data_IF_157917933175
#
_entry.id   IF_157917933175
#
_cell.length_a   1.000
_cell.length_b   1.000
_cell.length_c   1.000
_cell.angle_alpha   90.00
_cell.angle_beta   90.00
_cell.angle_gamma   90.00
#
_symmetry.space_group_name_H-M   'P 1'
#
loop_
_entity.id
_entity.type
_entity.pdbx_description
1 polymer ?
#
# COMPACT_ATOMS: atom_id res chain seq x y z
N UNK A 1 -37.21 16.67 41.11
CA UNK A 1 -36.42 17.19 40.71
C UNK A 1 -35.17 16.36 40.55
N UNK A 2 -34.76 15.52 39.54
CA UNK A 2 -33.83 14.57 39.23
C UNK A 2 -32.63 15.51 38.61
N UNK A 3 -31.46 15.62 39.10
CA UNK A 3 -30.27 16.15 38.04
C UNK A 3 -29.29 14.48 37.94
N UNK A 4 -29.97 14.47 36.24
CA UNK A 4 -29.16 13.38 35.65
C UNK A 4 -27.82 14.27 35.29
N UNK A 5 -26.44 13.72 35.93
CA UNK A 5 -25.09 13.98 35.51
C UNK A 5 -24.43 13.29 34.94
N UNK A 6 -24.30 14.08 33.36
CA UNK A 6 -23.58 13.48 32.10
C UNK A 6 -21.48 13.32 32.38
N UNK A 7 -21.86 12.08 32.58
CA UNK A 7 -20.33 11.83 32.75
C UNK A 7 -19.45 12.14 30.89
N UNK A 8 -18.89 12.96 30.83
CA UNK A 8 -18.38 13.29 29.63
C UNK A 8 -17.28 12.16 29.58
N UNK A 9 -17.36 10.76 29.33
CA UNK A 9 -16.35 9.74 29.25
C UNK A 9 -15.09 10.84 27.99
N UNK A 10 -13.85 11.34 28.61
CA UNK A 10 -12.69 12.18 27.74
C UNK A 10 -11.77 10.32 27.10
N UNK A 11 -12.27 10.21 25.76
CA UNK A 11 -11.61 9.41 24.70
C UNK A 11 -9.70 10.12 24.99
N UNK A 12 -9.19 9.26 25.56
CA UNK A 12 -7.28 9.91 25.04
C UNK A 12 -7.23 8.90 23.90
N UNK A 13 -7.49 9.83 22.82
CA UNK A 13 -6.34 8.90 21.52
C UNK A 13 -4.65 9.20 21.93
N UNK A 14 -4.63 8.12 22.20
CA UNK A 14 -2.94 7.97 22.40
C UNK A 14 -2.61 7.63 20.93
N UNK A 15 -1.63 8.93 20.94
CA UNK A 15 -0.76 9.16 19.41
C UNK A 15 0.13 8.04 19.91
N UNK A 16 0.12 7.28 18.38
CA UNK A 16 1.21 6.48 18.00
C UNK A 16 2.28 7.78 17.46
N UNK A 17 3.35 7.54 18.50
CA UNK A 17 4.40 7.70 17.80
C UNK A 17 5.25 7.10 17.06
N UNK A 18 5.74 7.15 15.63
CA UNK A 18 6.79 7.02 15.17
C UNK A 18 7.68 6.39 15.47
N UNK A 19 7.71 4.45 15.38
CA UNK A 19 9.09 4.27 16.06
C UNK A 19 9.67 2.92 15.12
N UNK A 20 10.51 2.91 15.27
CA UNK A 20 11.17 2.03 14.51
C UNK A 20 10.81 0.23 15.09
N UNK A 21 10.79 -0.76 15.22
CA UNK A 21 10.65 -2.12 15.49
C UNK A 21 11.22 -3.13 14.80
N UNK A 22 11.49 -4.41 15.13
CA UNK A 22 11.67 -5.69 14.17
C UNK A 22 10.86 -6.34 13.51
N UNK A 23 11.09 -7.31 12.83
CA UNK A 23 9.70 -7.97 12.75
C UNK A 23 9.29 -8.76 13.97
N UNK A 24 9.63 -9.24 14.91
CA UNK A 24 9.65 -10.40 15.70
C UNK A 24 8.63 -9.19 16.87
N UNK A 25 8.66 -7.61 16.63
CA UNK A 25 7.84 -6.95 17.52
C UNK A 25 6.10 -6.30 16.73
N UNK A 26 5.58 -7.33 16.20
CA UNK A 26 4.85 -7.53 15.26
C UNK A 26 3.53 -8.15 16.12
N UNK A 27 4.10 -8.96 17.07
CA UNK A 27 3.50 -9.61 18.09
C UNK A 27 2.56 -8.74 19.59
N UNK A 28 3.94 -7.51 19.49
CA UNK A 28 3.62 -6.62 20.61
C UNK A 28 2.45 -5.28 20.30
N UNK A 29 2.31 -5.44 18.70
CA UNK A 29 1.36 -4.36 18.62
C UNK A 29 -0.31 -4.68 18.52
N UNK A 30 -1.17 -3.37 19.30
CA UNK A 30 -2.61 -3.80 19.35
C UNK A 30 -3.22 -4.12 18.22
N UNK A 31 -4.18 -4.61 18.39
CA UNK A 31 -5.33 -4.94 17.57
C UNK A 31 -5.25 -4.12 16.26
N UNK A 32 -5.73 -4.05 14.78
CA UNK A 32 -6.03 -3.22 13.75
C UNK A 32 -6.83 -3.68 12.83
N UNK A 33 -7.66 -2.65 12.28
CA UNK A 33 -8.90 -3.28 11.34
C UNK A 33 -7.93 -3.70 10.17
N UNK A 34 -7.05 -3.02 9.92
CA UNK A 34 -6.50 -2.92 8.38
C UNK A 34 -4.83 -2.47 8.95
N UNK A 35 -4.04 -3.58 8.30
CA UNK A 35 -2.43 -3.29 8.59
C UNK A 35 -2.02 -2.98 7.10
N UNK A 36 -1.70 -2.12 6.75
CA UNK A 36 -0.35 -1.78 5.78
C UNK A 36 1.10 -2.20 5.97
N UNK A 37 1.78 -3.52 5.20
CA UNK A 37 2.77 -3.11 5.13
C UNK A 37 4.07 -3.07 3.96
N UNK A 38 4.25 -1.83 3.71
CA UNK A 38 4.74 -1.36 2.66
C UNK A 38 6.30 -2.19 2.67
N UNK A 39 6.93 -2.22 1.25
CA UNK A 39 8.35 -2.35 1.00
C UNK A 39 8.55 -1.93 -0.14
N UNK A 40 10.12 -2.62 -0.51
CA UNK A 40 11.07 -2.28 -1.22
C UNK A 40 10.64 -3.05 -2.44
N UNK A 41 10.16 -3.67 -3.54
CA UNK A 41 9.46 -4.14 -4.20
C UNK A 41 10.36 -5.65 -4.59
N UNK A 42 12.05 -5.32 -4.60
CA UNK A 42 12.98 -6.40 -5.25
C UNK A 42 13.96 -7.32 -3.78
N UNK A 43 13.34 -6.46 -2.47
CA UNK A 43 14.38 -7.13 -1.31
C UNK A 43 13.62 -7.86 -0.93
N UNK A 44 13.88 -8.75 -1.07
CA UNK A 44 13.76 -10.52 -0.20
C UNK A 44 13.38 -10.25 1.50
N UNK A 45 14.00 -9.44 2.31
CA UNK A 45 13.87 -9.43 3.55
C UNK A 45 12.25 -8.79 3.70
N UNK A 46 12.37 -7.75 2.72
CA UNK A 46 10.91 -6.96 3.56
C UNK A 46 9.76 -8.34 3.14
N UNK A 47 9.55 -8.86 2.06
CA UNK A 47 9.07 -9.97 1.56
C UNK A 47 8.48 -11.17 2.91
N UNK A 48 9.43 -11.69 3.40
CA UNK A 48 9.87 -12.17 4.65
C UNK A 48 9.19 -11.38 5.81
N UNK A 49 9.30 -10.20 5.64
CA UNK A 49 8.81 -9.70 7.17
C UNK A 49 7.56 -9.81 6.99
N UNK A 50 7.15 -9.37 5.76
CA UNK A 50 5.75 -9.54 5.32
C UNK A 50 4.83 -10.58 5.76
N UNK A 51 5.49 -11.51 5.53
CA UNK A 51 5.09 -13.00 5.62
C UNK A 51 5.10 -13.56 7.22
N UNK A 52 6.03 -13.24 8.23
CA UNK A 52 6.10 -12.91 9.26
C UNK A 52 4.66 -11.83 10.54
N UNK A 53 4.62 -10.98 9.50
CA UNK A 53 3.34 -10.01 9.69
C UNK A 53 1.90 -10.42 9.47
N UNK A 54 1.87 -11.06 8.34
CA UNK A 54 0.72 -11.84 7.79
C UNK A 54 0.66 -13.01 8.77
N UNK A 55 1.42 -13.48 9.31
CA UNK A 55 1.35 -14.79 9.96
C UNK A 55 0.93 -14.28 11.78
N UNK A 56 1.34 -13.00 12.11
CA UNK A 56 1.12 -13.00 13.63
C UNK A 56 -0.46 -11.90 13.08
N UNK A 57 -0.47 -11.09 11.99
CA UNK A 57 -2.03 -10.88 12.81
C UNK A 57 -3.31 -11.50 11.74
N UNK A 58 -2.84 -12.66 11.16
CA UNK A 58 -3.49 -13.20 10.99
C UNK A 58 -5.10 -12.76 10.04
N UNK A 59 -4.50 -12.30 9.30
CA UNK A 59 -5.81 -11.57 8.10
C UNK A 59 -7.07 -12.40 7.61
N UNK A 60 -8.41 -12.38 7.50
CA UNK A 60 -9.25 -13.16 7.03
C UNK A 60 -9.35 -12.27 5.54
N UNK A 61 -8.66 -11.38 5.04
CA UNK A 61 -8.21 -10.79 3.31
C UNK A 61 -6.69 -10.26 3.43
N UNK A 62 -6.05 -10.30 2.13
CA UNK A 62 -5.05 -9.86 1.86
C UNK A 62 -5.25 -8.91 0.50
N UNK A 63 -5.24 -7.86 0.49
CA UNK A 63 -5.03 -6.75 -0.43
C UNK A 63 -3.60 -7.24 -1.09
N UNK A 64 -3.48 -7.24 -2.30
CA UNK A 64 -1.80 -6.68 -3.43
C UNK A 64 -2.34 -5.75 -4.38
N UNK A 65 -1.23 -4.67 -4.33
CA UNK A 65 -1.02 -3.77 -5.24
C UNK A 65 -0.57 -4.26 -6.76
N UNK A 66 -0.06 -5.69 -6.91
CA UNK A 66 0.35 -6.25 -7.66
C UNK A 66 -0.54 -7.20 -8.60
N UNK A 67 -1.71 -7.42 -7.95
CA UNK A 67 -2.66 -7.89 -8.66
C UNK A 67 -3.82 -7.22 -9.37
N UNK A 68 -4.32 -7.21 -10.58
CA UNK A 68 -5.65 -6.83 -10.76
C UNK A 68 -6.92 -7.42 -9.88
N UNK A 69 -7.82 -7.09 -9.53
CA UNK A 69 -9.22 -7.77 -9.19
C UNK A 69 -9.55 -9.16 -9.80
N UNK A 70 -9.52 -9.57 -11.33
CA UNK A 70 -9.36 -10.56 -12.10
C UNK A 70 -8.33 -11.52 -11.46
N UNK A 71 -7.07 -11.09 -11.46
CA UNK A 71 -5.94 -12.03 -10.69
C UNK A 71 -6.43 -12.56 -9.61
N UNK A 72 -6.96 -11.49 -8.95
CA UNK A 72 -6.78 -12.08 -7.40
C UNK A 72 -8.15 -13.15 -7.57
N UNK A 73 -9.19 -12.73 -8.38
CA UNK A 73 -10.36 -13.75 -8.33
C UNK A 73 -9.94 -14.73 -8.93
N UNK A 74 -8.67 -15.28 -9.76
CA UNK A 74 -8.39 -16.74 -9.94
C UNK A 74 -7.60 -17.33 -9.24
N UNK A 75 -7.13 -16.84 -7.98
CA UNK A 75 -6.15 -17.67 -6.80
C UNK A 75 -7.51 -18.88 -6.13
N UNK A 76 -6.50 -19.78 -6.43
CA UNK A 76 -6.98 -21.09 -6.19
C UNK A 76 -7.32 -20.76 -4.63
N UNK A 77 -8.36 -22.17 -4.00
CA UNK A 77 -8.63 -22.49 -2.69
C UNK A 77 -7.33 -22.85 -2.12
N UNK A 78 -6.74 -24.20 -2.28
CA UNK A 78 -5.19 -24.64 -2.60
C UNK A 78 -4.22 -24.17 -2.78
N UNK A 79 -3.39 -22.94 -2.09
CA UNK A 79 -2.65 -22.42 -2.77
C UNK A 79 -0.78 -23.58 -1.91
N UNK A 80 -0.60 -24.33 -1.77
CA UNK A 80 0.30 -25.64 -1.19
C UNK A 80 1.26 -25.41 -2.32
N UNK A 81 0.92 -25.44 -3.84
CA UNK A 81 1.76 -25.72 -4.98
C UNK A 81 1.82 -23.98 -5.32
N UNK A 82 2.83 -23.39 -5.91
CA UNK A 82 3.78 -21.92 -5.55
C UNK A 82 3.69 -22.18 -7.32
N UNK A 83 3.70 -23.58 -8.00
CA UNK A 83 4.06 -23.49 -9.78
C UNK A 83 2.39 -22.93 -9.88
N UNK A 84 1.37 -23.83 -9.32
CA UNK A 84 0.06 -23.47 -9.47
C UNK A 84 -0.29 -22.18 -9.51
N UNK A 85 -0.11 -21.66 -8.46
CA UNK A 85 -0.18 -20.60 -7.91
C UNK A 85 0.09 -19.16 -9.03
N UNK A 86 1.72 -19.17 -9.35
CA UNK A 86 2.11 -18.26 -10.54
C UNK A 86 1.71 -18.50 -11.20
N UNK A 87 0.96 -19.68 -11.97
CA UNK A 87 0.63 -20.08 -13.41
C UNK A 87 -0.74 -19.12 -13.15
N UNK A 88 -1.68 -19.53 -12.40
CA UNK A 88 -2.95 -18.76 -12.03
C UNK A 88 -3.11 -17.41 -12.33
N UNK A 89 -2.01 -16.95 -11.64
CA UNK A 89 -1.52 -15.05 -11.43
C UNK A 89 -1.43 -14.68 -12.78
N UNK A 90 -0.70 -15.67 -13.51
CA UNK A 90 0.03 -15.20 -14.82
C UNK A 90 1.02 -14.33 -14.23
N UNK A 91 1.71 -14.73 -13.08
CA UNK A 91 2.45 -13.62 -12.63
C UNK A 91 3.92 -13.54 -13.63
N UNK A 92 4.38 -14.36 -13.90
CA UNK A 92 5.43 -14.61 -14.62
C UNK A 92 5.84 -12.86 -15.90
N UNK A 93 4.34 -12.92 -16.20
CA UNK A 93 4.25 -11.59 -17.55
C UNK A 93 3.93 -10.17 -16.63
N UNK A 94 3.77 -10.35 -15.59
CA UNK A 94 3.24 -8.78 -14.80
C UNK A 94 3.85 -7.73 -14.71
N UNK A 95 5.62 -8.33 -14.89
CA UNK A 95 6.82 -7.50 -14.94
C UNK A 95 7.13 -6.90 -13.13
N UNK A 96 6.14 -7.97 -12.38
CA UNK A 96 6.54 -7.60 -11.05
C UNK A 96 8.05 -8.56 -10.61
N UNK A 97 8.66 -8.42 -9.40
CA UNK A 97 9.74 -9.37 -9.19
C UNK A 97 9.64 -10.92 -8.70
N UNK A 98 10.44 -11.37 -8.68
CA UNK A 98 10.20 -13.20 -8.79
C UNK A 98 8.76 -13.55 -7.62
N UNK A 99 8.13 -14.65 -8.19
CA UNK A 99 6.99 -14.55 -7.59
C UNK A 99 7.41 -15.47 -5.95
N UNK A 100 8.88 -15.78 -5.90
CA UNK A 100 9.32 -16.80 -5.05
C UNK A 100 9.13 -15.72 -3.53
N UNK A 101 9.70 -14.62 -3.69
CA UNK A 101 9.35 -13.16 -2.98
C UNK A 101 8.24 -13.31 -2.00
N UNK A 102 7.02 -13.35 -3.16
CA UNK A 102 5.94 -12.99 -2.67
C UNK A 102 5.13 -14.64 -2.16
N UNK A 103 5.47 -15.62 -2.56
CA UNK A 103 4.57 -16.94 -2.20
C UNK A 103 4.58 -17.12 -0.72
N UNK A 104 5.48 -16.93 0.12
CA UNK A 104 5.21 -16.74 1.66
C UNK A 104 4.47 -15.82 1.85
N UNK A 105 4.21 -15.13 1.47
CA UNK A 105 2.94 -14.34 2.13
C UNK A 105 1.49 -15.23 2.02
N UNK A 106 1.69 -15.48 0.61
CA UNK A 106 -0.07 -16.40 0.43
C UNK A 106 -0.02 -17.40 1.05
N UNK A 107 1.38 -17.97 1.50
CA UNK A 107 1.41 -19.77 2.35
C UNK A 107 1.09 -18.94 4.23
N UNK A 108 1.23 -17.56 4.54
CA UNK A 108 1.14 -17.38 5.87
C UNK A 108 -0.08 -17.22 6.21
N UNK A 109 -1.01 -17.22 5.08
CA UNK A 109 -2.66 -17.07 5.65
C UNK A 109 -3.34 -17.45 4.48
N UNK A 110 -2.74 -19.24 3.85
CA UNK A 110 -4.19 -20.17 3.63
C UNK A 110 -5.36 -19.77 3.12
N UNK A 111 -5.85 -19.41 4.20
CA UNK A 111 -7.10 -18.84 4.36
C UNK A 111 -7.47 -17.60 4.20
N UNK A 112 -7.13 -16.57 3.99
CA UNK A 112 -7.27 -15.86 3.55
C UNK A 112 -7.93 -15.26 2.41
N UNK A 113 -9.31 -14.53 1.87
CA UNK A 113 -9.67 -14.00 0.43
C UNK A 113 -8.15 -13.03 0.02
N UNK A 114 -8.11 -13.29 -1.31
CA UNK A 114 -6.99 -12.02 -1.91
C UNK A 114 -8.22 -11.08 -2.81
N UNK A 115 -7.70 -10.45 -2.71
CA UNK A 115 -7.87 -8.92 -3.58
C UNK A 115 -6.78 -8.50 -4.05
N UNK A 116 -7.15 -7.90 -5.38
CA UNK A 116 -6.57 -6.66 -6.02
C UNK A 116 -6.43 -5.71 -6.12
N UNK A 117 -5.83 -4.83 -6.06
CA UNK A 117 -5.30 -3.04 -6.28
C UNK A 117 -4.90 -2.60 -7.31
N UNK A 118 -4.62 -3.55 -8.56
CA UNK A 118 -3.81 -3.14 -9.58
C UNK A 118 -4.58 -2.32 -10.32
N UNK A 119 -4.35 -1.32 -11.31
CA UNK A 119 -5.06 -0.01 -12.32
C UNK A 119 -5.57 -1.57 -13.55
N UNK A 120 -6.72 -1.21 -13.64
CA UNK A 120 -7.12 -1.70 -15.23
C UNK A 120 -6.15 -1.18 -16.32
N UNK A 121 -6.21 -1.65 -17.50
CA UNK A 121 -5.57 -1.09 -18.23
C UNK A 121 -6.12 0.38 -18.64
N UNK A 122 -5.46 1.10 -19.54
CA UNK A 122 -5.47 2.61 -19.69
C UNK A 122 -5.93 3.44 -18.37
N UNK A 123 -6.09 3.06 -17.62
CA UNK A 123 -6.60 3.62 -16.14
C UNK A 123 -5.39 4.57 -15.96
N UNK A 124 -4.59 4.22 -15.74
CA UNK A 124 -2.67 5.12 -15.26
C UNK A 124 -2.92 6.50 -16.40
N UNK A 125 -3.13 5.84 -18.01
CA UNK A 125 -2.95 7.02 -18.99
C UNK A 125 -4.21 8.07 -18.74
N UNK A 126 -5.35 8.10 -18.92
CA UNK A 126 -6.36 8.69 -18.33
C UNK A 126 -6.19 9.20 -16.91
N UNK A 127 -5.70 9.04 -16.34
CA UNK A 127 -4.88 10.07 -14.75
C UNK A 127 -4.25 10.83 -15.10
N UNK A 128 -3.39 10.81 -15.71
CA UNK A 128 -1.96 11.39 -16.47
C UNK A 128 -2.82 12.80 -17.40
N UNK A 129 -3.54 12.23 -18.39
CA UNK A 129 -4.30 13.42 -19.36
C UNK A 129 -5.61 13.89 -18.67
N UNK A 130 -6.81 13.41 -17.68
CA UNK A 130 -7.65 13.65 -17.53
C UNK A 130 -8.00 14.15 -16.02
N UNK A 131 -6.75 13.40 -14.77
CA UNK A 131 -6.78 13.40 -13.63
C UNK A 131 -7.44 12.39 -12.78
N UNK A 132 -6.53 12.07 -11.50
CA UNK A 132 -6.98 10.45 -11.16
C UNK A 132 -8.67 10.49 -11.21
N UNK A 133 -9.34 11.61 -10.68
CA UNK A 133 -10.90 11.20 -10.54
C UNK A 133 -11.50 10.21 -11.67
N UNK A 134 -10.87 10.93 -12.80
CA UNK A 134 -11.31 10.63 -14.17
C UNK A 134 -10.64 8.87 -14.55
N UNK A 135 -9.38 8.63 -14.19
CA UNK A 135 -9.16 7.25 -13.86
C UNK A 135 -9.84 6.25 -13.20
N UNK A 136 -10.50 6.36 -12.12
CA UNK A 136 -11.37 5.63 -10.99
C UNK A 136 -12.75 5.59 -11.33
N UNK A 137 -13.34 6.52 -11.56
CA UNK A 137 -15.06 6.54 -11.97
C UNK A 137 -15.62 7.20 -11.23
N UNK A 138 -17.01 6.38 -10.92
CA UNK A 138 -17.86 7.28 -10.51
C UNK A 138 -17.67 7.63 -8.66
N UNK A 139 -17.31 6.65 -7.90
CA UNK A 139 -16.83 6.70 -6.68
C UNK A 139 -15.33 7.80 -6.25
N UNK A 140 -14.78 8.07 -7.45
CA UNK A 140 -13.97 9.33 -6.97
C UNK A 140 -14.09 10.15 -5.88
N UNK A 141 -15.10 11.21 -5.50
CA UNK A 141 -15.28 11.89 -4.79
C UNK A 141 -15.18 10.83 -3.62
N UNK A 142 -15.65 9.97 -3.31
CA UNK A 142 -15.66 9.30 -1.88
C UNK A 142 -13.55 8.87 -1.01
N UNK A 143 -13.07 8.90 -1.98
CA UNK A 143 -11.97 8.84 -2.01
C UNK A 143 -10.94 9.99 -2.10
N UNK A 144 -11.69 11.57 -2.06
CA UNK A 144 -11.07 12.35 -1.94
C UNK A 144 -10.22 12.76 -3.81
N UNK A 145 -10.37 12.29 -5.06
CA UNK A 145 -10.09 12.42 -6.15
C UNK A 145 -10.53 13.92 -7.09
N UNK A 146 -11.59 13.95 -6.61
CA UNK A 146 -12.06 15.62 -6.96
C UNK A 146 -12.01 16.59 -6.46
N UNK A 147 -10.81 16.52 -5.47
CA UNK A 147 -10.41 18.10 -4.65
C UNK A 147 -8.96 18.05 -5.41
N UNK A 148 -8.38 18.83 -5.54
CA UNK A 148 -7.15 19.41 -5.86
C UNK A 148 -6.17 19.08 -4.78
N UNK A 149 -5.11 18.54 -5.11
CA UNK A 149 -4.27 19.00 -3.77
C UNK A 149 -3.70 20.43 -4.07
N UNK A 150 -3.38 21.10 -2.51
CA UNK A 150 -2.37 22.19 -2.09
C UNK A 150 -1.66 22.34 -2.89
N UNK A 151 -1.50 23.29 -3.33
CA UNK A 151 0.15 23.53 -4.24
C UNK A 151 1.10 23.16 -3.65
N UNK A 152 1.32 23.31 -2.49
CA UNK A 152 3.01 23.00 -1.74
C UNK A 152 2.77 21.28 -1.74
N UNK A 153 1.57 20.79 -1.77
CA UNK A 153 1.81 19.39 -1.28
C UNK A 153 1.97 18.45 -3.25
N UNK A 154 1.38 19.20 -4.14
CA UNK A 154 1.45 19.14 -5.61
C UNK A 154 3.11 19.42 -5.44
N UNK A 155 3.48 20.45 -5.19
CA UNK A 155 4.90 20.57 -5.88
C UNK A 155 6.02 19.32 -4.87
N UNK A 156 5.52 19.28 -3.56
CA UNK A 156 6.77 18.13 -2.94
C UNK A 156 6.49 16.87 -3.52
N UNK A 157 5.45 16.50 -4.46
CA UNK A 157 5.21 15.12 -4.88
C UNK A 157 5.48 15.46 -6.16
N UNK A 158 5.45 16.37 -6.62
CA UNK A 158 5.86 16.39 -7.93
C UNK A 158 7.72 15.89 -7.76
N UNK A 159 8.40 16.94 -7.04
CA UNK A 159 9.62 16.13 -6.67
C UNK A 159 9.74 15.11 -6.47
N UNK A 160 9.31 14.20 -5.25
CA UNK A 160 9.14 12.72 -5.20
C UNK A 160 9.18 12.13 -6.84
N UNK A 161 8.09 12.68 -7.68
CA UNK A 161 7.93 11.50 -8.61
C UNK A 161 9.50 11.94 -9.49
N UNK A 162 9.96 13.35 -9.40
CA UNK A 162 11.40 13.22 -10.24
C UNK A 162 12.37 12.01 -9.46
N UNK A 163 12.51 12.66 -8.49
CA UNK A 163 13.42 11.83 -7.61
C UNK A 163 13.52 10.30 -8.01
N UNK A 164 11.72 9.93 -7.93
CA UNK A 164 11.85 8.23 -7.87
C UNK A 164 12.09 7.53 -9.83
N UNK A 165 12.24 8.75 -10.32
CA UNK A 165 12.30 8.27 -11.80
C UNK A 165 13.94 8.61 -12.30
N UNK A 166 14.62 8.89 -11.63
CA UNK A 166 16.06 9.76 -11.68
C UNK A 166 16.27 10.97 -12.18
N UNK A 167 15.15 11.85 -12.09
CA UNK A 167 15.00 13.11 -12.95
C UNK A 167 15.45 12.92 -14.24
N UNK A 168 14.58 11.86 -15.27
CA UNK A 168 14.90 11.55 -16.65
C UNK A 168 13.14 11.91 -16.96
N UNK A 169 12.41 12.02 -16.09
CA UNK A 169 10.74 12.76 -16.55
C UNK A 169 11.05 13.89 -17.39
N UNK A 170 10.41 14.12 -18.57
CA UNK A 170 10.04 15.54 -18.73
C UNK A 170 9.07 16.12 -17.28
N UNK A 171 9.52 17.36 -17.10
CA UNK A 171 8.78 18.50 -16.42
C UNK A 171 7.46 18.21 -16.41
N UNK A 172 7.03 18.81 -17.70
CA UNK A 172 5.36 18.61 -17.93
C UNK A 172 4.58 17.10 -17.68
N UNK A 173 5.30 15.93 -17.29
CA UNK A 173 4.27 14.88 -17.02
C UNK A 173 4.15 14.53 -15.79
N UNK A 174 5.27 15.58 -14.50
CA UNK A 174 5.15 15.03 -13.26
C UNK A 174 4.02 15.37 -12.97
N UNK A 175 3.31 16.40 -12.52
CA UNK A 175 2.05 16.57 -12.74
C UNK A 175 0.63 15.78 -12.59
N UNK A 176 0.95 14.59 -13.73
CA UNK A 176 0.32 13.68 -14.44
C UNK A 176 0.61 12.48 -13.45
N UNK A 177 2.04 12.05 -13.05
CA UNK A 177 2.12 11.03 -12.29
C UNK A 177 2.05 11.74 -10.73
N UNK A 178 2.10 12.20 -10.27
CA UNK A 178 0.97 12.35 -9.01
C UNK A 178 0.24 11.93 -9.27
N UNK A 179 -1.27 12.48 -10.47
CA UNK A 179 -2.45 11.90 -10.76
C UNK A 179 -2.30 10.25 -10.76
N UNK A 180 -1.65 9.56 -10.78
CA UNK A 180 -1.20 8.59 -10.99
C UNK A 180 -1.03 7.53 -9.98
N UNK A 181 -0.19 8.44 -9.06
CA UNK A 181 0.01 7.71 -7.32
C UNK A 181 -1.49 7.99 -6.73
N UNK A 182 -2.27 9.13 -7.14
CA UNK A 182 -3.53 9.31 -6.00
C UNK A 182 -4.55 8.19 -6.46
N UNK A 183 -4.32 8.14 -7.83
CA UNK A 183 -5.33 7.07 -8.34
C UNK A 183 -4.98 5.56 -7.78
N UNK A 184 -3.83 4.70 -7.84
CA UNK A 184 -3.44 3.95 -7.31
C UNK A 184 -3.59 4.03 -5.53
N UNK A 185 -3.45 4.56 -4.73
CA UNK A 185 -3.65 4.73 -3.46
C UNK A 185 -5.02 4.69 -3.36
N UNK A 186 -5.84 5.49 -4.07
CA UNK A 186 -7.34 5.31 -3.60
C UNK A 186 -8.05 4.02 -4.28
N UNK A 187 -7.18 3.20 -5.55
CA UNK A 187 -7.44 1.85 -6.03
C UNK A 187 -7.22 1.06 -4.81
N UNK A 188 -6.11 0.89 -4.37
CA UNK A 188 -5.68 0.33 -3.02
C UNK A 188 -6.96 0.65 -1.24
N UNK A 189 -6.98 1.43 -1.37
CA UNK A 189 -8.26 1.93 -0.45
C UNK A 189 -9.31 1.40 -0.52
N UNK A 190 -9.75 0.99 -1.88
CA UNK A 190 -11.05 0.91 -2.34
C UNK A 190 -11.31 -1.14 -2.13
N UNK A 191 -9.99 -1.66 -2.25
CA UNK A 191 -9.99 -2.80 -2.22
C UNK A 191 -9.65 -3.06 -0.63
N UNK A 192 -9.41 -2.53 -0.31
CA UNK A 192 -9.76 -2.84 1.24
C UNK A 192 -10.88 -2.40 2.15
N UNK A 193 -11.84 -1.41 1.25
CA UNK A 193 -13.00 -1.22 1.58
C UNK A 193 -14.00 -2.63 1.20
N UNK A 194 -13.57 -2.70 0.19
CA UNK A 194 -14.56 -3.67 -0.17
C UNK A 194 -13.89 -5.40 0.71
N UNK A 195 -12.99 -5.42 0.85
CA UNK A 195 -12.51 -6.74 2.02
C UNK A 195 -13.36 -6.71 2.98
N UNK A 196 -13.01 -5.47 3.68
CA UNK A 196 -13.72 -5.33 5.21
C UNK A 196 -15.34 -5.58 4.77
N UNK A 197 -15.85 -5.02 3.59
CA UNK A 197 -17.28 -5.30 3.58
C UNK A 197 -17.81 -6.44 3.77
N UNK A 198 -16.81 -7.76 2.93
CA UNK A 198 -17.06 -8.99 2.29
C UNK A 198 -16.46 -10.05 3.74
N UNK A 199 -15.41 -9.46 4.58
CA UNK A 199 -14.80 -10.17 5.36
C UNK A 199 -15.04 -9.89 7.06
N UNK A 200 -15.41 -8.66 7.00
CA UNK A 200 -15.37 -8.45 8.38
C UNK A 200 -13.31 -8.22 8.58
N UNK A 201 -12.83 -8.21 8.04
CA UNK A 201 -11.37 -8.13 8.76
C UNK A 201 -11.49 -9.30 9.80
N UNK A 202 -9.41 -8.92 10.18
CA UNK A 202 -8.85 -7.74 9.67
C UNK A 202 -8.37 -8.15 8.22
N UNK A 203 -7.96 -6.96 7.71
CA UNK A 203 -7.34 -7.33 6.52
C UNK A 203 -5.73 -6.38 6.39
N UNK A 204 -4.91 -7.19 5.72
CA UNK A 204 -3.69 -7.09 5.53
C UNK A 204 -3.16 -6.35 4.21
N UNK A 205 -2.62 -5.16 3.93
CA UNK A 205 -2.25 -5.18 2.74
C UNK A 205 -0.63 -5.36 2.67
N UNK A 206 -0.35 -5.52 1.01
CA UNK A 206 1.00 -5.71 0.52
C UNK A 206 1.33 -4.88 -0.56
N UNK A 207 2.41 -3.62 -0.46
CA UNK A 207 2.37 -2.52 -1.31
C UNK A 207 3.80 -2.21 -1.06
N UNK A 208 4.45 -1.13 -1.98
CA UNK A 208 5.71 -0.71 -1.93
C UNK A 208 5.34 0.23 -1.18
N UNK A 209 6.34 0.94 -0.19
CA UNK A 209 6.86 1.89 0.76
C UNK A 209 6.32 3.17 0.21
N UNK A 210 6.06 3.69 -0.74
CA UNK A 210 5.30 4.80 -1.53
C UNK A 210 4.29 4.55 -0.44
N UNK A 211 3.11 3.45 -1.22
CA UNK A 211 1.76 3.63 -0.86
C UNK A 211 1.46 3.21 0.34
N UNK A 212 2.27 2.63 1.01
CA UNK A 212 2.52 2.87 3.28
C UNK A 212 2.56 4.16 3.83
N UNK A 213 2.42 5.12 3.23
CA UNK A 213 2.89 6.71 3.67
C UNK A 213 1.35 6.75 4.44
N UNK A 214 1.55 7.30 5.61
CA UNK A 214 0.16 8.08 6.17
C UNK A 214 -0.54 9.51 5.90
N UNK A 215 1.22 10.11 5.24
CA UNK A 215 0.83 11.74 5.16
C UNK A 215 0.48 11.66 3.46
N UNK A 216 0.84 10.84 2.73
CA UNK A 216 0.38 10.90 0.96
C UNK A 216 -0.16 9.81 0.50
N UNK A 217 0.35 8.69 1.21
CA UNK A 217 -0.19 7.19 0.51
C UNK A 217 -1.73 6.63 1.00
N UNK A 218 -1.74 5.84 0.15
CA UNK A 218 -3.24 4.73 0.78
C UNK A 218 -4.06 5.20 1.90
N UNK A 219 -2.84 5.20 2.93
CA UNK A 219 -3.88 5.62 4.42
C UNK A 219 -4.87 6.82 4.48
N UNK A 220 -4.79 7.69 3.82
CA UNK A 220 -5.25 8.83 3.25
C UNK A 220 -6.99 8.98 2.79
N UNK A 221 -7.16 8.62 1.32
CA UNK A 221 -8.21 8.30 0.64
C UNK A 221 -9.01 6.55 1.75
N UNK A 222 -8.32 6.00 2.32
CA UNK A 222 -8.84 5.18 3.17
C UNK A 222 -9.58 5.87 4.11
N UNK A 223 -8.80 6.72 5.22
CA UNK A 223 -9.52 7.57 6.14
C UNK A 223 -10.85 8.29 5.72
N UNK A 224 -10.85 8.75 4.35
CA UNK A 224 -12.21 9.44 3.84
C UNK A 224 -13.34 8.34 3.79
N UNK A 225 -12.87 7.32 3.16
CA UNK A 225 -13.78 6.39 2.79
C UNK A 225 -14.14 5.56 3.63
N UNK A 226 -13.43 5.27 4.99
CA UNK A 226 -13.96 4.08 5.92
C UNK A 226 -12.97 4.71 7.25
N UNK A 227 -13.81 6.14 7.86
CA UNK A 227 -13.00 6.87 8.92
C UNK A 227 -13.18 6.39 10.33
N UNK A 228 -13.80 5.20 10.77
CA UNK A 228 -13.85 4.43 11.90
C UNK A 228 -12.78 3.24 12.01
N UNK A 229 -12.34 3.18 10.55
CA UNK A 229 -11.29 2.11 10.60
C UNK A 229 -9.91 2.32 11.20
N UNK A 230 -9.39 1.22 12.07
CA UNK A 230 -8.09 1.67 12.90
C UNK A 230 -7.24 0.87 11.93
N UNK A 231 -6.36 1.77 11.30
CA UNK A 231 -5.25 1.74 10.50
C UNK A 231 -3.97 1.57 10.73
N UNK A 232 -3.27 0.77 10.68
CA UNK A 232 -1.92 0.67 11.36
C UNK A 232 -0.86 0.68 9.77
N UNK A 233 -0.13 1.51 9.60
CA UNK A 233 1.37 1.37 8.85
C UNK A 233 2.53 1.45 9.02
N UNK A 234 3.26 0.52 8.26
CA UNK A 234 4.09 0.02 8.54
C UNK A 234 5.70 0.19 7.24
N UNK A 235 5.89 0.52 7.35
CA UNK A 235 7.58 1.01 6.24
C UNK A 235 8.22 0.08 6.27
N UNK A 236 9.16 -0.13 5.24
CA UNK A 236 10.30 -1.27 5.15
C UNK A 236 11.51 -0.24 4.36
N UNK A 237 12.85 -0.34 5.39
CA UNK A 237 13.75 0.39 4.70
C UNK A 237 15.20 -0.21 4.57
N UNK A 238 16.10 0.60 3.54
CA UNK A 238 17.03 -0.26 3.17
C UNK A 238 18.35 0.70 4.29
N UNK A 239 18.13 1.90 4.71
CA UNK A 239 19.12 2.97 5.21
C UNK A 239 18.45 3.32 6.26
N UNK A 240 18.92 3.80 7.64
CA UNK A 240 18.33 4.48 8.58
C UNK A 240 17.42 6.06 7.69
N UNK A 241 16.81 6.41 7.76
CA UNK A 241 16.12 7.76 7.36
C UNK A 241 16.51 8.75 8.29
N UNK A 242 16.84 10.11 7.38
CA UNK A 242 17.54 11.10 8.03
C UNK A 242 16.37 11.77 8.77
N UNK A 243 15.07 11.59 8.50
CA UNK A 243 14.36 12.13 9.60
C UNK A 243 12.95 11.38 10.12
N UNK A 244 12.36 11.50 10.97
CA UNK A 244 11.20 10.57 11.23
C UNK A 244 10.18 10.32 9.93
N UNK A 245 9.96 8.82 9.48
CA UNK A 245 9.39 8.79 8.36
C UNK A 245 7.77 8.67 8.78
N UNK A 246 6.95 9.01 7.44
CA UNK A 246 5.25 9.31 7.98
C UNK A 246 4.76 7.84 7.81
N UNK A 247 5.22 7.07 8.59
CA UNK A 247 4.62 5.77 8.86
C UNK A 247 4.39 5.51 10.70
N UNK A 248 3.34 4.86 11.23
CA UNK A 248 3.19 4.30 12.33
C UNK A 248 4.44 3.96 13.43
N UNK A 249 4.91 2.29 12.06
CA UNK A 249 6.35 2.62 12.69
C UNK A 249 6.96 1.66 11.08
N UNK A 250 7.87 1.70 11.51
CA UNK A 250 9.09 1.61 10.58
C UNK A 250 10.39 0.29 11.04
N UNK A 251 10.83 -0.73 9.79
CA UNK A 251 11.57 -1.37 9.83
C UNK A 251 12.61 -1.40 9.27
N UNK A 252 14.03 -1.28 9.72
CA UNK A 252 15.22 -1.52 8.68
C UNK A 252 16.10 -2.83 8.25
N UNK A 253 16.52 -2.87 7.30
CA UNK A 253 16.85 -4.42 6.30
C UNK A 253 18.54 -3.77 5.93
N UNK A 254 19.06 -5.08 5.72
CA UNK A 254 20.16 -5.13 4.63
C UNK A 254 19.61 -4.57 3.04
N UNK A 255 20.35 -3.22 2.89
CA UNK A 255 19.99 -3.05 1.04
C UNK A 255 20.14 -4.49 0.21
N UNK A 256 19.46 -4.64 -0.47
CA UNK A 256 19.61 -5.76 -2.09
C UNK A 256 20.85 -5.48 -2.94
N UNK A 257 21.54 -6.06 -3.38
CA UNK A 257 22.66 -6.05 -4.53
C UNK A 257 21.52 -5.87 -5.24
N UNK A 258 21.63 -4.59 -6.30
CA UNK A 258 21.06 -3.97 -7.30
C UNK A 258 22.00 -3.36 -8.38
N UNK A 259 21.45 -3.44 -9.78
CA UNK A 259 22.02 -2.74 -10.38
C UNK A 259 21.72 -0.82 -10.01
N UNK A 260 22.60 0.21 -10.39
CA UNK A 260 21.57 1.28 -10.31
C UNK A 260 20.29 1.29 -11.14
N UNK A 261 19.01 1.64 -10.65
CA UNK A 261 17.95 1.59 -11.76
C UNK A 261 18.17 2.83 -12.37
N UNK A 262 18.69 4.04 -12.19
CA UNK A 262 19.15 5.35 -12.76
C UNK A 262 19.96 4.96 -14.03
N UNK A 263 20.67 4.44 -14.14
CA UNK A 263 21.76 3.36 -15.41
C UNK A 263 20.34 2.81 -16.60
N UNK A 264 19.89 2.60 -16.41
CA UNK A 264 18.58 2.63 -17.49
C UNK A 264 18.10 4.00 -18.31
N UNK A 265 17.92 5.02 -17.36
CA UNK A 265 17.75 6.15 -18.02
C UNK A 265 18.69 6.80 -18.64
N UNK A 266 20.02 6.37 -18.17
CA UNK A 266 21.19 7.39 -19.01
C UNK A 266 21.34 6.85 -20.27
N UNK A 267 21.30 7.33 -20.94
CA UNK A 267 21.05 7.40 -22.58
C UNK A 267 22.27 8.12 -22.41
N UNK A 268 23.59 7.36 -23.11
CA UNK A 268 24.87 7.96 -23.46
C UNK A 268 24.32 8.03 -25.11
N UNK A 269 24.32 9.37 -25.46
CA UNK A 269 23.96 9.80 -26.59
C UNK A 269 24.79 9.15 -27.84
#
# INVERSE_FOLDING_TARGET
MNCFAFVAGLFYASAVSAAEITAFGFADLPTFDVVILGEVHDNRMHHANQATGVAVFAPKALVFEMLTPDQAARVPKDRSDSVALEAALGWNVSGWPDFTLYYPIFAAAPAARIYGADLPAGAAKKAVTSGAAAGFGPDAAVYGLTQPLDPADQSDRQTEQAEAHCNALPVNLLPGMVQVQRLRDAALARAVVQAMAETGGPVVVITGVGHARTDTGMPVPLRLAAPDLRILSIGQFEAIPDVTPPYDYWLITPPQPRTDPCLAFSTDG
#
